data_IF_984640280890
#
_entry.id   IF_984640280890
#
_cell.length_a   1.000
_cell.length_b   1.000
_cell.length_c   1.000
_cell.angle_alpha   90.00
_cell.angle_beta   90.00
_cell.angle_gamma   90.00
#
_symmetry.space_group_name_H-M   'P 1'
#
loop_
_entity.id
_entity.type
_entity.pdbx_description
1 polymer ?
#
# COMPACT_ATOMS: atom_id res chain seq x y z
N UNK A 1 13.96 -31.17 3.22
CA UNK A 1 14.33 -29.86 3.17
C UNK A 1 13.74 -28.95 3.34
N UNK A 2 14.05 -27.81 4.56
CA UNK A 2 13.50 -27.36 5.34
C UNK A 2 13.04 -25.79 4.63
N UNK A 3 11.33 -26.46 4.77
CA UNK A 3 10.38 -25.28 4.41
C UNK A 3 10.57 -23.81 4.61
N UNK A 4 11.19 -22.81 3.46
CA UNK A 4 10.80 -21.35 4.02
C UNK A 4 9.77 -20.74 4.06
N UNK A 5 9.19 -21.40 5.27
CA UNK A 5 7.88 -19.95 5.79
C UNK A 5 8.26 -19.06 5.69
N UNK A 6 8.29 -18.60 4.73
CA UNK A 6 8.04 -16.48 4.63
C UNK A 6 7.15 -16.40 5.55
N UNK A 7 7.14 -16.24 6.77
CA UNK A 7 6.39 -15.47 7.84
C UNK A 7 6.06 -13.74 7.14
N UNK A 8 5.07 -13.95 6.60
CA UNK A 8 4.71 -12.24 5.83
C UNK A 8 4.09 -12.33 7.17
N UNK A 9 4.80 -11.34 7.85
CA UNK A 9 4.01 -10.59 9.24
C UNK A 9 2.97 -9.84 8.32
N UNK A 10 1.64 -10.22 8.44
CA UNK A 10 0.72 -9.79 8.13
C UNK A 10 0.11 -8.79 8.75
N UNK A 11 0.62 -7.50 8.78
CA UNK A 11 0.69 -6.34 9.78
C UNK A 11 -0.64 -6.07 10.20
N UNK A 12 -1.45 -7.27 11.10
CA UNK A 12 -3.05 -7.91 11.10
C UNK A 12 -3.81 -6.18 11.71
N UNK A 13 -3.66 -4.83 11.25
CA UNK A 13 -4.40 -3.52 11.68
C UNK A 13 -4.13 -2.79 10.84
N UNK A 14 -3.39 -2.87 9.37
CA UNK A 14 -3.69 -2.22 8.19
C UNK A 14 -4.44 -1.89 7.78
N UNK A 15 -5.53 -1.76 7.85
CA UNK A 15 -7.11 -1.45 7.27
C UNK A 15 -7.24 -0.20 6.61
N UNK A 16 -7.46 -0.70 5.12
CA UNK A 16 -7.23 0.05 3.67
C UNK A 16 -8.14 1.76 4.28
N UNK A 17 -7.56 2.46 4.14
CA UNK A 17 -7.60 3.88 4.54
C UNK A 17 -7.71 5.11 3.33
N UNK A 18 -8.50 6.30 3.93
CA UNK A 18 -8.71 7.31 2.60
C UNK A 18 -6.89 8.10 2.36
N UNK A 19 -5.73 7.28 3.13
CA UNK A 19 -4.71 8.10 1.97
C UNK A 19 -4.05 7.09 1.07
N UNK A 20 -4.74 5.59 1.67
CA UNK A 20 -4.52 4.80 0.47
C UNK A 20 -5.17 5.11 -0.74
N UNK A 21 -6.64 5.04 -0.77
CA UNK A 21 -7.22 5.76 -1.97
C UNK A 21 -6.70 6.57 -2.27
N UNK A 22 -6.33 8.14 -2.17
CA UNK A 22 -6.06 8.72 -2.34
C UNK A 22 -4.43 8.95 -3.03
N UNK A 23 -3.75 7.78 -2.35
CA UNK A 23 -2.69 7.35 -3.36
C UNK A 23 -2.90 6.17 -4.46
N UNK A 24 -3.79 5.41 -4.49
CA UNK A 24 -4.84 4.51 -5.87
C UNK A 24 -4.68 5.38 -7.04
N UNK A 25 -5.41 6.81 -6.51
CA UNK A 25 -5.94 7.50 -7.50
C UNK A 25 -5.03 8.90 -7.83
N UNK A 26 -3.71 8.84 -7.33
CA UNK A 26 -2.33 9.82 -8.02
C UNK A 26 -2.11 8.98 -8.90
N UNK A 27 -1.91 7.08 -8.36
CA UNK A 27 -1.37 6.79 -9.67
C UNK A 27 -2.07 6.51 -10.77
N UNK A 28 -3.42 6.40 -10.50
CA UNK A 28 -4.43 5.99 -11.59
C UNK A 28 -4.51 7.55 -12.49
N UNK A 29 -4.51 8.59 -12.34
CA UNK A 29 -4.10 10.03 -12.91
C UNK A 29 -2.88 10.17 -13.37
N UNK A 30 -1.90 9.14 -12.57
CA UNK A 30 -0.59 9.68 -13.57
C UNK A 30 0.07 10.91 -12.85
N UNK A 31 -0.28 11.31 -11.47
CA UNK A 31 0.25 12.70 -10.86
C UNK A 31 1.12 11.93 -9.84
N UNK A 32 2.62 12.38 -10.54
CA UNK A 32 4.12 11.76 -9.92
C UNK A 32 4.08 12.83 -8.74
N UNK A 33 3.91 13.48 -8.66
CA UNK A 33 4.18 14.68 -7.60
C UNK A 33 3.25 14.35 -6.50
N UNK A 34 1.65 14.36 -6.66
CA UNK A 34 1.42 13.65 -5.08
C UNK A 34 1.70 12.49 -4.89
N UNK A 35 1.87 11.53 -5.79
CA UNK A 35 2.45 10.28 -5.49
C UNK A 35 3.42 10.26 -4.22
N UNK A 36 4.65 11.01 -4.82
CA UNK A 36 5.93 11.30 -3.82
C UNK A 36 5.65 11.95 -2.90
N UNK A 37 4.47 12.68 -3.18
CA UNK A 37 4.49 13.31 -1.75
C UNK A 37 3.28 12.52 -0.15
N UNK A 38 2.61 11.25 -0.90
CA UNK A 38 1.98 10.47 -0.45
C UNK A 38 2.85 9.58 -0.15
N UNK A 39 4.02 9.18 -1.08
CA UNK A 39 4.80 7.89 -0.17
C UNK A 39 5.62 8.52 1.05
N UNK A 40 6.03 9.77 1.29
CA UNK A 40 6.90 10.36 1.99
C UNK A 40 6.22 10.08 3.67
N UNK A 41 4.83 10.06 3.70
CA UNK A 41 4.16 10.01 5.00
C UNK A 41 4.57 8.28 5.43
N UNK A 42 5.49 8.95 7.03
CA UNK A 42 5.15 7.60 7.76
C UNK A 42 3.74 7.25 7.92
N UNK A 43 4.08 5.50 7.25
CA UNK A 43 3.00 4.58 7.54
C UNK A 43 2.08 4.50 6.33
N UNK A 44 2.30 5.04 5.10
CA UNK A 44 2.04 4.61 4.01
C UNK A 44 2.32 3.16 4.04
N UNK A 45 2.17 2.72 2.93
CA UNK A 45 2.47 1.22 2.71
C UNK A 45 1.94 1.17 1.53
N UNK A 46 2.32 1.05 0.26
CA UNK A 46 2.62 1.17 -1.42
C UNK A 46 1.93 -0.03 -1.37
N UNK A 47 2.87 -1.51 -1.09
CA UNK A 47 2.35 -2.46 -1.38
C UNK A 47 1.05 -3.07 -0.69
N UNK A 48 0.22 -2.57 0.11
CA UNK A 48 -1.30 -2.63 1.23
C UNK A 48 -1.85 -2.94 -0.09
N UNK A 49 -3.18 -3.75 -0.08
CA UNK A 49 -4.00 -4.75 -0.90
C UNK A 49 -5.72 -3.79 -0.29
N UNK A 50 -5.94 -3.37 -1.36
CA UNK A 50 -7.55 -2.87 -1.32
C UNK A 50 -8.87 -3.69 -1.13
N UNK A 51 -9.74 -3.72 -1.11
CA UNK A 51 -10.50 -4.67 -0.89
C UNK A 51 -10.99 -5.37 -1.95
N UNK A 52 -10.59 -5.05 -3.47
CA UNK A 52 -10.80 -5.50 -4.48
C UNK A 52 -8.95 -6.40 -4.72
N UNK A 53 -7.89 -6.74 -3.97
CA UNK A 53 -6.82 -6.98 -4.23
C UNK A 53 -5.63 -6.84 -4.58
N UNK A 54 -5.90 -4.88 -4.96
CA UNK A 54 -5.41 -4.10 -6.25
C UNK A 54 -3.97 -3.25 -4.82
N UNK A 55 -2.91 -3.04 -5.58
CA UNK A 55 -2.03 -2.38 -4.67
C UNK A 55 -2.08 -0.95 -5.52
N UNK A 56 -1.66 0.26 -5.14
CA UNK A 56 -0.80 1.26 -5.79
C UNK A 56 -0.16 1.18 -6.52
#
# INVERSE_FOLDING_TARGET
>A
MKSLKARFKKSDNQDWNKSDEKLLQAVEYNDAERVSSLLLRKGLVPTKLDPEGKSA
#
